data_IF_700162465453
#
_entry.id   IF_700162465453
#
_cell.length_a   1.000
_cell.length_b   1.000
_cell.length_c   1.000
_cell.angle_alpha   90.00
_cell.angle_beta   90.00
_cell.angle_gamma   90.00
#
_symmetry.space_group_name_H-M   'P 1'
#
loop_
_entity.id
_entity.type
_entity.pdbx_description
1 polymer ?
#
# COMPACT_ATOMS: atom_id res chain seq x y z
N UNK A 1 1.33 24.07 42.62
CA UNK A 1 0.92 22.94 44.19
C UNK A 1 2.31 22.52 44.24
N UNK A 2 3.58 23.49 43.33
CA UNK A 2 5.50 23.55 43.67
C UNK A 2 5.62 24.28 44.98
N UNK A 3 4.75 25.16 45.31
CA UNK A 3 5.16 26.48 46.38
C UNK A 3 5.52 26.42 47.81
N UNK A 4 5.24 25.00 48.54
CA UNK A 4 5.66 24.65 49.56
C UNK A 4 6.33 23.47 49.53
N UNK A 5 7.53 22.87 49.57
CA UNK A 5 7.95 21.16 49.67
C UNK A 5 7.50 20.13 50.51
N UNK A 6 6.36 19.46 50.30
CA UNK A 6 5.70 18.10 50.62
C UNK A 6 6.64 17.39 50.06
N UNK A 7 7.77 16.82 50.99
CA UNK A 7 9.23 16.60 50.61
C UNK A 7 8.19 14.79 50.61
N UNK A 8 7.47 14.45 51.22
CA UNK A 8 6.46 13.20 51.05
C UNK A 8 5.85 12.73 49.98
N UNK A 9 5.03 14.14 49.23
CA UNK A 9 4.55 14.09 47.99
C UNK A 9 5.25 13.97 46.77
N UNK A 10 6.37 14.47 46.97
CA UNK A 10 7.57 14.63 46.09
C UNK A 10 7.89 12.95 46.11
N UNK A 11 8.14 12.14 47.32
CA UNK A 11 8.52 10.81 47.51
C UNK A 11 7.49 9.84 47.00
N UNK A 12 6.32 9.71 47.22
CA UNK A 12 5.33 9.12 47.05
C UNK A 12 5.04 9.53 45.30
N UNK A 13 5.51 10.31 44.50
CA UNK A 13 5.60 10.71 42.95
C UNK A 13 6.81 10.35 42.48
N UNK A 14 7.71 9.91 43.39
CA UNK A 14 8.91 9.15 43.19
C UNK A 14 8.39 7.44 43.28
N UNK A 15 7.88 7.63 44.13
CA UNK A 15 7.55 5.65 44.72
C UNK A 15 6.57 5.87 43.80
N UNK A 16 5.75 6.19 43.26
CA UNK A 16 4.61 5.50 42.89
C UNK A 16 5.22 5.64 41.17
N UNK A 17 6.21 6.68 40.64
CA UNK A 17 6.84 6.69 39.23
C UNK A 17 8.09 5.16 39.06
N UNK A 18 8.02 4.59 40.25
CA UNK A 18 9.01 3.84 40.31
C UNK A 18 7.92 1.92 39.75
N UNK A 19 6.54 2.25 40.19
CA UNK A 19 5.69 1.46 39.42
C UNK A 19 5.29 1.83 37.85
N UNK A 20 5.54 3.04 37.44
CA UNK A 20 5.93 3.65 35.74
C UNK A 20 6.55 2.54 35.07
N UNK A 21 5.85 1.66 34.13
CA UNK A 21 6.05 0.71 33.31
C UNK A 21 6.25 1.69 32.21
N UNK A 22 7.43 1.39 31.32
CA UNK A 22 7.72 2.39 30.16
C UNK A 22 6.43 1.86 29.34
N UNK A 23 6.14 3.26 28.43
CA UNK A 23 5.58 2.40 27.21
C UNK A 23 5.39 1.22 26.19
N UNK A 24 4.96 0.98 26.00
CA UNK A 24 5.16 -0.73 25.16
C UNK A 24 5.66 -1.76 25.92
N UNK A 25 5.74 -1.10 27.53
CA UNK A 25 6.02 -2.80 28.08
C UNK A 25 4.14 -3.17 28.53
N UNK A 26 4.22 -4.80 28.07
CA UNK A 26 2.59 -5.26 28.41
C UNK A 26 3.21 -6.59 29.41
N UNK A 27 2.49 -6.80 30.22
CA UNK A 27 2.43 -7.77 31.27
C UNK A 27 1.57 -8.95 30.73
N UNK A 28 2.41 -9.83 30.45
CA UNK A 28 1.51 -11.62 29.65
C UNK A 28 0.14 -11.91 30.13
N UNK A 29 -0.13 -11.45 31.32
CA UNK A 29 -1.82 -12.01 31.94
C UNK A 29 -2.73 -10.89 31.54
N UNK A 30 -2.31 -9.41 30.97
CA UNK A 30 -3.01 -8.59 30.36
C UNK A 30 -3.66 -8.67 28.93
N UNK A 31 -2.62 -9.66 28.64
CA UNK A 31 -2.89 -10.25 27.02
C UNK A 31 -3.94 -11.48 26.79
N UNK A 32 -4.60 -11.11 27.74
CA UNK A 32 -5.93 -12.28 27.54
C UNK A 32 -7.02 -11.89 26.29
N UNK A 33 -7.16 -10.04 26.63
CA UNK A 33 -8.56 -9.67 26.16
C UNK A 33 -7.92 -9.55 24.77
N UNK A 34 -6.51 -9.33 24.84
CA UNK A 34 -6.04 -9.42 22.86
C UNK A 34 -6.29 -10.25 22.50
N UNK A 35 -5.87 -11.87 23.20
CA UNK A 35 -5.50 -12.99 22.04
C UNK A 35 -6.92 -13.53 21.80
N UNK A 36 -7.71 -13.00 22.83
CA UNK A 36 -9.75 -13.62 22.57
C UNK A 36 -10.13 -12.50 21.88
N UNK A 37 -9.44 -11.49 21.85
CA UNK A 37 -10.19 -10.73 20.04
C UNK A 37 -10.28 -11.26 19.08
N UNK A 38 -11.31 -11.48 18.38
CA UNK A 38 -10.84 -12.54 17.23
C UNK A 38 -9.80 -11.34 16.20
N UNK A 39 -9.02 -12.29 15.32
CA UNK A 39 -8.01 -11.88 14.90
C UNK A 39 -8.75 -11.08 13.29
N UNK A 40 -8.28 -10.05 12.87
CA UNK A 40 -8.72 -9.24 11.79
C UNK A 40 -9.19 -10.01 11.21
N UNK A 41 -10.53 -9.55 10.88
CA UNK A 41 -11.48 -10.89 9.43
C UNK A 41 -10.98 -9.96 8.42
N UNK A 42 -10.99 -10.98 7.75
CA UNK A 42 -11.10 -10.30 6.09
C UNK A 42 -12.26 -9.76 6.27
N UNK A 43 -11.71 -8.41 5.30
CA UNK A 43 -13.04 -6.97 5.34
C UNK A 43 -13.94 -7.31 3.93
N UNK A 44 -12.44 -7.78 3.01
CA UNK A 44 -12.96 -7.53 1.64
C UNK A 44 -12.15 -9.34 0.86
N UNK A 45 -12.86 -9.74 -0.18
CA UNK A 45 -12.20 -10.89 -0.73
C UNK A 45 -11.38 -10.23 -1.82
N UNK A 46 -9.93 -10.58 -2.55
CA UNK A 46 -9.39 -10.48 -3.33
C UNK A 46 -10.40 -10.57 -4.91
N UNK A 47 -10.30 -9.64 -6.13
CA UNK A 47 -11.40 -10.30 -7.27
C UNK A 47 -10.44 -11.44 -7.80
N UNK A 48 -9.76 -12.25 -7.06
CA UNK A 48 -9.44 -13.07 -7.87
C UNK A 48 -8.83 -14.17 -6.64
N UNK A 49 -9.69 -15.24 -6.78
CA UNK A 49 -9.80 -16.62 -6.24
C UNK A 49 -8.56 -17.04 -5.67
N UNK A 50 -7.51 -17.10 -6.34
CA UNK A 50 -6.19 -18.09 -5.96
C UNK A 50 -5.41 -17.21 -5.01
N UNK A 51 -5.70 -15.53 -4.91
CA UNK A 51 -5.45 -14.49 -3.70
C UNK A 51 -6.24 -14.91 -2.20
N UNK A 52 -7.22 -15.02 -2.45
CA UNK A 52 -7.71 -15.56 -1.28
C UNK A 52 -7.51 -17.00 -0.66
N UNK A 53 -7.24 -17.62 -1.27
CA UNK A 53 -6.35 -19.22 -0.88
C UNK A 53 -5.21 -19.07 -0.30
N UNK A 54 -4.84 -17.73 -0.61
CA UNK A 54 -3.28 -17.57 0.02
C UNK A 54 -3.10 -16.65 1.12
N UNK A 55 -3.55 -15.31 0.57
CA UNK A 55 -4.04 -14.47 1.54
C UNK A 55 -4.61 -14.24 2.43
N UNK A 56 -6.25 -15.01 2.07
CA UNK A 56 -6.96 -15.18 3.18
C UNK A 56 -7.92 -14.15 3.09
N UNK A 57 -7.96 -13.38 2.16
CA UNK A 57 -8.19 -11.91 1.73
C UNK A 57 -7.45 -10.98 2.33
N UNK A 58 -8.66 -9.14 2.59
CA UNK A 58 -7.79 -8.71 2.76
C UNK A 58 -8.41 -7.73 3.91
N UNK A 59 -7.22 -7.38 5.14
CA UNK A 59 -7.39 -7.10 5.99
C UNK A 59 -6.70 -5.84 6.36
N UNK A 60 -7.64 -5.33 7.54
CA UNK A 60 -7.11 -3.60 8.00
C UNK A 60 -5.78 -4.24 8.60
N UNK A 61 -4.46 -2.69 8.35
CA UNK A 61 -3.74 -2.76 9.40
C UNK A 61 -2.49 -3.67 8.68
N UNK A 62 -2.56 -4.00 7.62
CA UNK A 62 -1.69 -4.79 6.45
C UNK A 62 -0.86 -3.94 5.32
N UNK A 63 -0.10 -4.46 5.34
CA UNK A 63 1.18 -3.55 4.38
C UNK A 63 1.85 -4.32 3.35
N UNK A 64 0.68 -4.50 2.14
CA UNK A 64 0.79 -5.51 0.90
C UNK A 64 1.69 -5.07 -0.48
N UNK A 65 2.84 -5.57 -0.73
CA UNK A 65 3.81 -4.69 -1.48
C UNK A 65 3.30 -5.45 -2.81
N UNK A 66 3.16 -5.29 -3.98
CA UNK A 66 3.22 -5.48 -5.42
C UNK A 66 4.15 -5.07 -6.05
N UNK A 67 5.13 -6.00 -6.48
CA UNK A 67 6.06 -5.95 -7.32
C UNK A 67 6.14 -6.74 -9.14
N UNK A 68 6.83 -6.11 -9.99
CA UNK A 68 7.00 -6.79 -11.10
C UNK A 68 7.80 -5.93 -12.07
N UNK A 69 8.90 -6.68 -13.08
CA UNK A 69 9.55 -5.73 -14.02
C UNK A 69 8.91 -4.46 -14.35
N UNK A 70 9.30 -3.79 -15.58
CA UNK A 70 8.64 -2.58 -15.74
C UNK A 70 7.91 -3.02 -17.03
N UNK A 71 6.46 -2.32 -16.69
CA UNK A 71 5.93 -2.64 -18.22
C UNK A 71 4.72 -3.93 -17.46
N UNK A 72 4.75 -4.78 -16.55
CA UNK A 72 4.43 -5.90 -16.32
C UNK A 72 2.58 -5.73 -16.07
N UNK A 73 2.35 -4.46 -15.54
CA UNK A 73 0.72 -3.89 -15.16
C UNK A 73 0.51 -3.60 -14.21
N UNK A 74 2.13 -3.50 -12.98
CA UNK A 74 1.60 -2.94 -11.75
C UNK A 74 0.40 -2.45 -11.49
N UNK A 75 0.38 -0.84 -12.12
CA UNK A 75 -0.05 0.52 -11.85
C UNK A 75 -1.82 -0.19 -12.02
N UNK A 76 -1.92 -1.07 -13.55
CA UNK A 76 -2.78 -1.80 -13.85
C UNK A 76 -3.97 -2.65 -12.78
N UNK A 77 -2.89 -3.41 -11.95
CA UNK A 77 -3.34 -4.27 -11.05
C UNK A 77 -3.77 -3.51 -9.64
N UNK A 78 -3.13 -2.44 -9.18
CA UNK A 78 -3.79 -1.57 -8.33
C UNK A 78 -4.61 -0.94 -8.51
N UNK A 79 -5.10 -0.34 -9.72
CA UNK A 79 -6.66 0.30 -10.22
C UNK A 79 -7.73 -0.93 -10.22
N UNK A 80 -7.59 -2.12 -10.62
CA UNK A 80 -8.40 -3.06 -10.49
C UNK A 80 -8.98 -3.31 -9.21
N UNK A 81 -7.88 -3.29 -8.10
CA UNK A 81 -8.06 -3.88 -6.99
C UNK A 81 -8.20 -2.76 -6.68
N UNK A 82 -8.47 -1.41 -6.48
CA UNK A 82 -8.88 -0.09 -6.13
C UNK A 82 -10.60 -0.16 -6.94
N UNK A 83 -10.08 -0.24 -7.74
CA UNK A 83 -12.11 -0.07 -8.30
C UNK A 83 -12.99 -1.22 -7.78
N UNK A 84 -12.50 -2.76 -7.07
CA UNK A 84 -13.34 -3.65 -6.47
C UNK A 84 -13.31 -3.28 -5.26
N UNK A 85 -12.48 -2.46 -4.58
CA UNK A 85 -13.04 -2.27 -3.36
C UNK A 85 -13.99 -0.80 -2.93
N UNK A 86 -13.61 -0.03 -4.13
CA UNK A 86 -14.50 1.09 -4.18
C UNK A 86 -15.88 0.63 -4.38
N UNK A 87 -16.07 0.07 -5.35
CA UNK A 87 -17.22 -1.14 -5.61
C UNK A 87 -17.65 -2.16 -4.28
N UNK A 88 -17.07 -2.47 -3.36
CA UNK A 88 -18.05 -3.03 -2.49
C UNK A 88 -18.42 -1.82 -1.21
N UNK A 89 -17.34 -0.77 -1.74
CA UNK A 89 -18.31 0.16 -0.74
C UNK A 89 -16.73 1.14 0.51
N UNK A 90 -15.57 0.74 -0.03
CA UNK A 90 -14.54 1.23 0.45
C UNK A 90 -14.42 2.87 0.00
N UNK A 91 -13.58 3.11 1.54
CA UNK A 91 -12.95 4.82 1.36
C UNK A 91 -11.16 4.60 0.67
N UNK A 92 -11.35 5.10 -0.77
CA UNK A 92 -9.55 4.50 -1.00
C UNK A 92 -9.28 5.51 -1.30
N UNK A 93 -8.01 5.57 -0.81
CA UNK A 93 -6.81 6.56 -0.85
C UNK A 93 -5.74 6.00 -2.20
N UNK A 94 -5.57 7.00 -2.97
CA UNK A 94 -4.43 6.36 -4.10
C UNK A 94 -3.44 7.85 -4.18
N UNK A 95 -2.30 7.17 -4.20
CA UNK A 95 -1.00 8.06 -4.45
C UNK A 95 -0.60 7.77 -5.90
N UNK A 96 -0.85 7.92 -6.80
CA UNK A 96 -0.06 7.56 -8.13
C UNK A 96 1.00 8.61 -8.77
N UNK A 97 2.62 8.39 -8.11
CA UNK A 97 3.12 9.50 -8.31
C UNK A 97 4.01 9.77 -10.19
N UNK A 98 3.50 8.89 -10.56
CA UNK A 98 3.87 8.63 -11.78
C UNK A 98 3.05 9.02 -13.10
N UNK A 99 1.32 9.28 -12.56
CA UNK A 99 0.46 9.22 -13.11
C UNK A 99 -0.24 10.78 -13.01
N UNK A 100 -0.70 11.68 -13.95
CA UNK A 100 -1.42 12.79 -14.04
C UNK A 100 -2.94 12.37 -13.27
N UNK A 101 -3.33 12.79 -12.40
CA UNK A 101 -5.16 12.71 -12.02
C UNK A 101 -6.12 12.40 -12.74
N UNK A 102 -6.38 13.20 -13.89
CA UNK A 102 -6.60 12.62 -15.03
C UNK A 102 -6.61 11.18 -15.52
N UNK A 103 -4.72 10.39 -15.85
CA UNK A 103 -4.77 9.84 -16.22
C UNK A 103 -5.23 8.22 -15.21
N UNK A 104 -5.20 8.24 -13.70
CA UNK A 104 -5.56 7.75 -12.89
C UNK A 104 -7.17 7.40 -12.81
N UNK A 105 -7.89 8.84 -12.86
CA UNK A 105 -9.13 8.24 -12.65
C UNK A 105 -9.63 7.71 -14.45
N UNK A 106 -9.27 8.01 -15.63
CA UNK A 106 -9.60 7.54 -16.68
C UNK A 106 -9.04 6.00 -16.77
N UNK A 107 -8.36 5.22 -15.68
CA UNK A 107 -7.83 3.97 -15.31
C UNK A 107 -8.16 3.64 -14.42
N UNK A 108 -9.03 3.72 -13.47
CA UNK A 108 -10.28 3.48 -12.77
C UNK A 108 -11.65 3.13 -13.60
N UNK A 109 -11.92 4.48 -14.22
CA UNK A 109 -13.26 4.50 -14.97
C UNK A 109 -13.13 3.06 -15.84
N UNK A 110 -11.96 2.80 -16.57
CA UNK A 110 -11.74 1.70 -17.65
C UNK A 110 -11.89 0.29 -17.05
N UNK A 111 -11.62 0.26 -16.01
CA UNK A 111 -11.40 -1.01 -15.33
C UNK A 111 -12.83 -1.25 -14.68
N UNK A 112 -13.57 0.00 -14.13
CA UNK A 112 -15.40 -0.39 -14.12
C UNK A 112 -16.17 -0.49 -15.09
N UNK A 113 -15.70 0.04 -16.64
CA UNK A 113 -16.56 0.09 -17.28
C UNK A 113 -15.81 -1.59 -18.06
N UNK A 114 -14.72 -1.84 -18.00
CA UNK A 114 -14.46 -2.84 -19.20
C UNK A 114 -13.85 -2.36 -20.45
N UNK A 115 -13.19 -1.21 -20.70
CA UNK A 115 -12.94 -0.55 -21.81
C UNK A 115 -11.86 0.02 -21.37
N UNK A 116 -10.71 0.37 -22.45
CA UNK A 116 -9.36 1.08 -22.32
C UNK A 116 -9.73 2.08 -22.49
N UNK A 117 -9.96 3.21 -21.89
CA UNK A 117 -10.47 4.81 -22.07
C UNK A 117 -9.64 5.54 -22.10
N UNK A 118 -7.91 5.32 -21.87
CA UNK A 118 -6.74 5.66 -21.81
C UNK A 118 -6.21 5.60 -23.86
N UNK A 119 -7.07 4.69 -24.06
CA UNK A 119 -6.88 4.54 -26.17
C UNK A 119 -7.78 4.96 -26.75
N UNK A 120 -7.99 5.68 -27.72
CA UNK A 120 -8.59 6.72 -28.85
C UNK A 120 -9.24 7.64 -28.47
N UNK A 121 -10.33 8.08 -28.75
CA UNK A 121 -10.92 9.09 -28.98
C UNK A 121 -11.89 8.80 -27.88
N UNK A 122 -12.93 9.78 -27.49
CA UNK A 122 -14.21 9.29 -26.60
C UNK A 122 -14.45 10.64 -26.50
N UNK A 123 -15.99 10.66 -26.87
CA UNK A 123 -16.58 12.33 -27.03
C UNK A 123 -16.78 12.47 -25.33
N UNK A 124 -17.11 14.03 -25.02
CA UNK A 124 -17.24 14.41 -23.85
C UNK A 124 -18.11 13.84 -23.03
N UNK A 125 -19.54 13.82 -23.99
CA UNK A 125 -20.92 12.83 -23.36
C UNK A 125 -20.27 11.65 -22.76
N UNK A 126 -20.05 10.68 -23.62
CA UNK A 126 -19.44 9.68 -23.16
C UNK A 126 -18.88 9.12 -21.36
N UNK A 127 -17.78 10.13 -21.69
CA UNK A 127 -16.55 10.30 -20.90
C UNK A 127 -17.85 10.29 -19.61
N UNK A 128 -18.65 11.53 -19.68
CA UNK A 128 -19.11 12.02 -18.40
C UNK A 128 -20.08 10.96 -18.22
N UNK A 129 -20.87 9.82 -18.68
CA UNK A 129 -21.67 9.01 -17.96
C UNK A 129 -20.95 7.80 -18.02
N UNK A 130 -19.58 7.86 -18.27
CA UNK A 130 -18.45 6.71 -17.84
C UNK A 130 -18.15 7.17 -16.30
N UNK A 131 -18.09 8.84 -16.25
CA UNK A 131 -17.78 8.82 -14.82
C UNK A 131 -18.63 9.24 -13.87
N UNK A 132 -20.19 9.14 -14.09
CA UNK A 132 -21.30 9.11 -13.29
C UNK A 132 -21.44 7.53 -13.27
N UNK A 133 -21.30 7.15 -13.65
CA UNK A 133 -21.65 5.61 -13.70
C UNK A 133 -20.60 4.79 -12.82
N UNK A 134 -19.30 5.30 -12.56
CA UNK A 134 -18.46 5.26 -11.57
C UNK A 134 -17.61 5.77 -10.70
N UNK A 135 -16.64 6.60 -11.01
CA UNK A 135 -15.98 7.13 -9.84
C UNK A 135 -16.51 8.01 -9.23
N UNK A 136 -17.46 8.91 -9.98
CA UNK A 136 -18.73 9.64 -9.41
C UNK A 136 -19.61 9.45 -8.37
N UNK A 137 -19.48 7.84 -7.91
CA UNK A 137 -20.44 7.37 -6.86
C UNK A 137 -19.82 7.09 -5.91
N UNK A 138 -18.24 6.57 -5.72
CA UNK A 138 -17.00 6.24 -5.08
C UNK A 138 -16.19 7.24 -4.46
N UNK A 139 -16.53 6.41 -2.99
CA UNK A 139 -15.31 7.48 -1.63
C UNK A 139 -13.91 7.00 -2.38
N UNK A 140 -13.50 7.76 -3.17
CA UNK A 140 -12.16 7.60 -4.04
C UNK A 140 -11.15 9.31 -3.56
N UNK A 141 -10.32 9.22 -2.93
CA UNK A 141 -9.52 10.36 -2.64
C UNK A 141 -7.92 10.39 -3.66
N UNK A 142 -7.53 11.23 -4.17
CA UNK A 142 -6.59 10.77 -4.92
C UNK A 142 -5.58 12.14 -4.08
N UNK A 143 -4.29 12.03 -4.42
CA UNK A 143 -3.45 12.64 -4.19
C UNK A 143 -2.63 14.08 -5.48
N UNK A 144 -2.94 15.00 -5.59
CA UNK A 144 -2.67 15.86 -6.54
C UNK A 144 -1.27 16.18 -6.55
N UNK A 145 -0.26 14.96 -7.46
CA UNK A 145 0.81 15.47 -7.07
C UNK A 145 1.89 14.33 -7.63
N UNK A 146 2.64 15.02 -8.81
CA UNK A 146 3.24 14.14 -10.16
C UNK A 146 4.67 14.54 -10.10
N UNK A 147 5.95 13.33 -9.71
CA UNK A 147 7.11 13.27 -9.96
C UNK A 147 7.64 13.48 -8.24
N UNK A 148 8.64 13.94 -8.20
CA UNK A 148 9.30 13.64 -6.46
C UNK A 148 8.82 14.40 -5.57
N UNK A 149 8.70 14.06 -4.03
CA UNK A 149 8.17 14.53 -3.02
C UNK A 149 9.10 14.17 -1.58
N UNK A 150 9.49 15.64 -1.36
CA UNK A 150 9.95 14.94 0.56
C UNK A 150 9.21 14.17 0.81
N UNK A 151 10.11 13.02 1.52
CA UNK A 151 9.09 11.51 1.70
C UNK A 151 8.23 12.08 2.92
N UNK A 152 8.41 13.21 3.57
CA UNK A 152 7.74 13.47 4.28
C UNK A 152 6.12 14.06 4.71
N UNK A 153 6.14 14.70 3.23
CA UNK A 153 5.01 15.09 2.56
C UNK A 153 3.76 14.21 2.31
N UNK A 154 4.88 12.80 1.78
CA UNK A 154 4.04 11.38 1.52
C UNK A 154 3.67 10.69 2.54
N UNK A 155 3.95 10.69 3.61
CA UNK A 155 3.52 10.14 4.71
C UNK A 155 2.32 10.96 5.25
N UNK A 156 2.63 12.60 5.41
CA UNK A 156 1.93 13.47 6.22
C UNK A 156 0.23 13.29 5.30
N UNK A 157 0.24 13.25 3.88
CA UNK A 157 -0.78 12.56 3.03
C UNK A 157 -1.68 11.63 3.54
N UNK A 158 -0.61 10.29 3.32
CA UNK A 158 -1.63 9.08 3.42
C UNK A 158 -1.86 9.03 4.95
N UNK A 159 -1.36 9.78 6.13
CA UNK A 159 -1.65 9.84 7.43
C UNK A 159 -2.89 10.72 7.41
N UNK A 160 -3.14 11.99 6.94
CA UNK A 160 -4.65 12.97 6.67
C UNK A 160 -5.89 11.51 5.99
N UNK A 161 -5.29 10.63 4.69
CA UNK A 161 -6.12 10.00 4.47
C UNK A 161 -6.46 9.12 5.04
N UNK A 162 -5.94 8.13 5.95
CA UNK A 162 -6.19 7.63 6.86
C UNK A 162 -7.30 8.59 8.00
N UNK A 163 -7.01 9.15 8.32
CA UNK A 163 -7.59 10.07 9.62
C UNK A 163 -8.67 11.35 9.71
N UNK A 164 -8.26 11.89 8.49
CA UNK A 164 -9.39 13.43 8.17
C UNK A 164 -10.30 12.98 7.23
N UNK A 165 -10.17 11.33 6.50
CA UNK A 165 -10.75 11.36 5.11
C UNK A 165 -11.38 10.41 5.58
N UNK A 166 -11.10 9.23 6.75
CA UNK A 166 -11.70 7.80 7.44
C UNK A 166 -11.03 6.95 6.02
N UNK A 167 -9.90 6.78 4.99
CA UNK A 167 -9.56 6.06 4.18
C UNK A 167 -8.99 4.94 4.71
N UNK A 168 -9.39 3.81 4.44
CA UNK A 168 -9.35 2.31 5.53
C UNK A 168 -8.23 1.42 4.36
N UNK A 169 -8.28 2.16 2.85
CA UNK A 169 -7.56 1.53 2.02
C UNK A 169 -6.69 2.70 1.07
N UNK A 170 -5.11 2.28 1.49
CA UNK A 170 -4.40 3.36 0.76
C UNK A 170 -3.38 2.55 -0.59
N UNK A 171 -3.39 3.17 -1.71
CA UNK A 171 -2.62 2.75 -2.50
C UNK A 171 -1.52 3.64 -2.65
N UNK A 172 -0.08 2.81 -3.31
CA UNK A 172 0.99 4.14 -3.21
C UNK A 172 1.74 3.52 -4.14
N UNK A 173 1.86 4.58 -5.21
CA UNK A 173 2.89 3.45 -6.77
C UNK A 173 3.02 4.91 -7.00
N UNK A 174 4.81 4.29 -6.99
CA UNK A 174 5.46 3.64 -6.31
C UNK A 174 6.67 3.76 -5.25
N UNK A 175 6.96 3.29 -4.55
CA UNK A 175 8.28 3.77 -3.64
C UNK A 175 9.02 4.05 -3.91
N UNK A 176 10.05 3.63 -5.22
CA UNK A 176 11.27 4.37 -6.02
C UNK A 176 11.38 5.62 -5.91
N UNK A 177 10.42 6.34 -6.74
CA UNK A 177 9.82 8.13 -6.57
C UNK A 177 9.88 9.10 -4.66
N UNK A 178 9.67 8.02 -3.93
CA UNK A 178 10.22 8.83 -2.70
C UNK A 178 11.53 8.83 -2.76
N UNK A 179 12.78 8.09 -3.01
CA UNK A 179 13.78 7.77 -2.28
C UNK A 179 14.55 8.57 -4.08
N UNK A 180 13.88 8.96 -5.11
CA UNK A 180 14.64 9.96 -5.92
C UNK A 180 14.90 11.35 -5.86
N UNK A 181 14.72 11.88 -4.69
CA UNK A 181 15.13 13.20 -3.87
C UNK A 181 15.83 13.13 -3.08
N UNK A 182 16.60 11.78 -2.90
CA UNK A 182 17.28 11.84 -1.59
C UNK A 182 18.98 11.58 -2.09
N UNK A 183 19.99 11.96 -1.39
CA UNK A 183 20.98 11.61 -1.53
C UNK A 183 21.70 10.45 -0.31
N UNK A 184 22.65 9.49 -1.00
CA UNK A 184 22.83 8.13 -0.01
C UNK A 184 22.59 7.01 -0.62
N UNK A 185 22.47 5.91 0.65
CA UNK A 185 22.89 4.53 0.05
C UNK A 185 20.98 4.49 -0.24
N UNK A 186 20.50 3.98 -1.75
CA UNK A 186 19.51 3.38 -1.73
C UNK A 186 18.55 2.30 -1.31
N UNK A 187 19.58 1.30 -0.88
CA UNK A 187 19.31 0.13 0.12
C UNK A 187 18.82 0.94 1.97
N UNK A 188 20.19 2.01 2.29
CA UNK A 188 18.96 2.18 3.88
C UNK A 188 18.04 3.02 3.61
N UNK A 189 18.09 3.77 2.38
CA UNK A 189 16.43 4.98 2.53
C UNK A 189 15.73 3.54 2.34
N UNK A 190 15.79 2.88 1.20
CA UNK A 190 14.76 1.90 1.65
C UNK A 190 14.25 1.18 2.63
N UNK A 191 15.54 1.00 3.79
CA UNK A 191 14.95 0.51 5.29
C UNK A 191 14.18 1.15 6.04
N UNK A 192 14.85 2.90 5.96
CA UNK A 192 14.26 3.90 6.43
C UNK A 192 13.03 3.82 6.08
N UNK A 193 12.27 4.10 4.93
CA UNK A 193 10.69 4.39 4.20
C UNK A 193 9.95 3.40 4.70
N UNK A 194 10.77 2.00 4.34
CA UNK A 194 10.15 1.00 5.01
C UNK A 194 9.06 1.03 6.13
N UNK A 195 10.24 0.61 7.06
CA UNK A 195 10.19 1.03 8.63
C UNK A 195 8.95 1.95 8.72
N UNK A 196 9.01 3.33 8.28
CA UNK A 196 7.88 4.61 8.58
C UNK A 196 6.87 3.99 7.81
N UNK A 197 6.58 3.52 6.97
CA UNK A 197 5.61 2.84 6.33
C UNK A 197 5.00 1.95 6.76
N UNK A 198 5.35 1.03 7.59
CA UNK A 198 4.96 0.06 8.65
C UNK A 198 4.42 0.47 10.06
N UNK A 199 5.02 1.28 10.23
CA UNK A 199 4.57 2.30 11.90
C UNK A 199 3.28 2.64 11.64
N UNK A 200 3.41 3.88 10.21
CA UNK A 200 2.13 4.30 9.90
C UNK A 200 0.95 3.39 9.67
N UNK A 201 0.78 2.61 9.11
CA UNK A 201 0.41 1.35 8.78
C UNK A 201 -0.44 0.80 10.59
N UNK A 202 0.35 0.52 11.08
CA UNK A 202 0.11 0.33 12.62
C UNK A 202 -0.47 1.02 13.55
N UNK A 203 -0.37 2.41 13.37
CA UNK A 203 -0.96 3.30 13.90
C UNK A 203 -2.10 3.44 13.81
N UNK A 204 -2.45 3.94 12.20
CA UNK A 204 -3.61 3.85 11.56
C UNK A 204 -4.53 3.35 11.25
N UNK A 205 -3.79 1.47 10.98
CA UNK A 205 -5.25 0.73 11.25
C UNK A 205 -5.45 0.76 9.63
N UNK A 206 -4.63 1.55 8.67
CA UNK A 206 -5.44 1.09 7.32
C UNK A 206 -4.40 -0.07 6.33
N UNK A 207 -4.99 -0.56 5.44
CA UNK A 207 -4.25 -1.52 4.37
C UNK A 207 -3.67 -0.76 3.78
N UNK A 208 -2.05 -0.59 3.53
CA UNK A 208 -1.40 0.19 2.64
C UNK A 208 -1.07 -1.06 1.34
N UNK A 209 -1.12 -1.03 0.03
CA UNK A 209 -0.88 -1.44 -0.81
C UNK A 209 0.29 -0.26 -1.51
N UNK A 210 1.25 -1.30 -1.43
CA UNK A 210 2.77 -0.20 -1.99
C UNK A 210 3.26 -1.47 -2.89
N UNK A 211 3.66 0.02 -4.32
CA UNK A 211 4.07 -0.54 -5.55
C UNK A 211 5.89 -0.87 -5.20
N UNK A 212 6.59 -1.64 -5.61
CA UNK A 212 7.66 -2.00 -5.69
C UNK A 212 8.29 -2.44 -7.19
N UNK A 213 9.29 -1.79 -7.65
CA UNK A 213 10.16 -2.31 -8.66
C UNK A 213 11.09 -3.57 -8.46
N UNK A 214 11.21 -4.62 -9.12
CA UNK A 214 12.12 -5.07 -9.36
C UNK A 214 13.60 -4.99 -9.24
N UNK A 215 14.13 -5.43 -9.23
CA UNK A 215 16.09 -5.16 -9.43
C UNK A 215 16.39 -5.80 -10.93
N UNK A 216 17.06 -5.15 -11.98
CA UNK A 216 17.43 -5.49 -13.56
C UNK A 216 18.62 -6.91 -13.08
N UNK A 217 18.28 -7.96 -13.33
CA UNK A 217 18.54 -9.03 -13.11
C UNK A 217 20.02 -9.52 -14.52
N UNK A 218 20.58 -9.76 -13.70
CA UNK A 218 22.25 -10.32 -15.26
C UNK A 218 21.76 -11.17 -15.32
N UNK A 219 20.21 -12.25 -15.38
CA UNK A 219 19.95 -13.64 -15.99
C UNK A 219 19.41 -13.14 -17.62
N UNK A 220 19.43 -14.96 -17.79
CA UNK A 220 19.85 -14.82 -19.43
C UNK A 220 17.90 -14.66 -19.92
N UNK A 221 17.34 -14.54 -18.72
CA UNK A 221 16.17 -14.12 -19.16
C UNK A 221 15.51 -13.08 -18.31
N UNK A 222 14.80 -11.90 -18.71
CA UNK A 222 14.43 -10.07 -18.04
C UNK A 222 12.83 -10.64 -17.52
N UNK A 223 12.72 -9.65 -16.33
CA UNK A 223 11.59 -9.98 -15.87
C UNK A 223 10.54 -9.45 -16.49
N UNK A 224 10.77 -8.76 -17.93
CA UNK A 224 9.94 -8.37 -19.01
C UNK A 224 9.99 -9.46 -19.94
N UNK A 225 10.21 -10.56 -19.83
CA UNK A 225 10.41 -11.63 -20.96
C UNK A 225 9.17 -12.79 -20.12
N UNK A 226 8.85 -12.38 -18.64
CA UNK A 226 8.11 -13.16 -17.76
C UNK A 226 8.95 -14.21 -17.09
N UNK A 227 10.28 -13.60 -16.75
CA UNK A 227 10.92 -14.70 -16.16
C UNK A 227 10.95 -14.61 -14.21
N UNK A 228 10.47 -15.49 -13.91
CA UNK A 228 9.89 -15.95 -12.48
C UNK A 228 10.47 -14.75 -11.38
N UNK A 229 9.34 -14.31 -10.38
CA UNK A 229 10.26 -13.27 -9.55
C UNK A 229 10.13 -14.35 -8.47
N UNK A 230 11.35 -14.06 -7.16
CA UNK A 230 11.70 -14.49 -6.01
C UNK A 230 11.61 -13.48 -5.13
N UNK A 231 11.86 -13.19 -3.72
CA UNK A 231 11.69 -12.31 -2.78
C UNK A 231 13.22 -11.40 -2.81
N UNK A 232 13.99 -12.60 -3.40
CA UNK A 232 16.16 -12.36 -3.70
C UNK A 232 15.75 -11.16 -4.78
N UNK A 233 15.10 -10.77 -5.59
CA UNK A 233 14.81 -10.09 -6.58
C UNK A 233 14.33 -8.82 -6.58
N UNK A 234 13.40 -8.49 -5.14
CA UNK A 234 13.01 -7.29 -4.51
C UNK A 234 14.02 -6.04 -4.76
N UNK A 235 14.05 -5.07 -5.11
CA UNK A 235 14.96 -4.00 -4.82
C UNK A 235 15.09 -3.27 -4.06
N UNK A 236 16.40 -3.51 -3.58
CA UNK A 236 16.85 -2.57 -2.13
C UNK A 236 17.42 -3.70 -1.39
N UNK A 237 16.62 -3.87 -0.18
CA UNK A 237 17.12 -4.69 1.00
C UNK A 237 15.87 -5.71 1.03
N UNK A 238 16.29 -6.46 2.04
CA UNK A 238 15.17 -7.35 3.10
C UNK A 238 14.29 -6.95 3.64
N UNK A 239 14.08 -5.60 4.01
CA UNK A 239 13.24 -4.87 4.34
C UNK A 239 11.77 -4.81 3.85
N UNK A 240 11.52 -4.60 2.74
CA UNK A 240 10.03 -5.04 2.05
C UNK A 240 10.21 -6.26 2.31
N UNK A 241 10.73 -7.76 1.81
CA UNK A 241 10.34 -8.63 2.61
C UNK A 241 10.13 -8.99 3.64
N UNK A 242 10.55 -8.05 4.93
CA UNK A 242 10.39 -8.46 6.39
C UNK A 242 9.27 -7.52 6.94
N UNK A 243 9.07 -6.30 6.38
CA UNK A 243 7.92 -5.86 6.75
C UNK A 243 6.59 -5.37 6.28
N UNK A 244 6.56 -5.97 5.08
CA UNK A 244 5.20 -6.41 4.60
C UNK A 244 4.13 -7.86 5.14
N UNK A 245 3.31 -7.87 4.98
CA UNK A 245 2.09 -9.16 5.36
C UNK A 245 1.80 -9.88 4.83
N UNK A 246 2.17 -9.23 2.98
CA UNK A 246 1.89 -10.05 2.06
C UNK A 246 3.03 -9.56 0.69
N UNK A 247 3.11 -10.35 -0.38
CA UNK A 247 3.74 -9.93 -1.47
C UNK A 247 3.38 -10.40 -2.61
N UNK A 248 2.85 -9.78 -3.51
CA UNK A 248 2.14 -10.11 -5.07
C UNK A 248 3.23 -10.16 -5.63
N UNK A 249 3.63 -10.47 -6.80
CA UNK A 249 4.05 -10.31 -7.70
C UNK A 249 3.95 -10.65 -9.30
N UNK A 250 3.62 -9.62 -10.28
CA UNK A 250 3.02 -9.73 -11.16
C UNK A 250 4.28 -10.34 -12.37
N UNK A 251 3.87 -11.35 -13.27
CA UNK A 251 5.14 -12.02 -14.13
C UNK A 251 4.35 -11.80 -15.19
N UNK A 252 4.68 -11.07 -16.43
CA UNK A 252 4.12 -10.94 -17.73
C UNK A 252 5.31 -11.01 -18.76
N UNK A 253 5.63 -11.77 -19.75
CA UNK A 253 6.09 -11.87 -21.23
C UNK A 253 5.65 -10.93 -21.71
N UNK A 254 5.80 -9.54 -21.89
CA UNK A 254 5.53 -8.52 -22.89
C UNK A 254 5.70 -8.73 -24.48
N UNK A 255 6.86 -9.55 -24.81
CA UNK A 255 6.39 -10.16 -25.94
C UNK A 255 5.52 -11.04 -26.43
N UNK A 256 4.96 -11.88 -25.79
CA UNK A 256 3.68 -12.78 -26.02
C UNK A 256 2.64 -12.09 -26.34
N UNK A 257 1.94 -13.29 -27.70
CA UNK A 257 0.44 -12.26 -28.33
C UNK A 257 -0.43 -13.74 -27.99
N UNK A 258 -2.03 -13.55 -28.23
CA UNK A 258 -2.77 -14.29 -28.08
C UNK A 258 -3.03 -14.85 -26.34
N UNK A 259 -3.56 -15.97 -26.67
CA UNK A 259 -3.52 -16.70 -25.34
C UNK A 259 -2.38 -16.88 -24.65
N UNK A 260 -0.74 -16.40 -25.09
CA UNK A 260 0.16 -16.66 -24.46
C UNK A 260 0.59 -15.23 -23.74
N UNK A 261 -0.73 -14.05 -23.78
CA UNK A 261 -0.33 -13.11 -23.39
C UNK A 261 -0.96 -12.91 -21.98
N UNK A 262 -0.62 -13.68 -21.13
CA UNK A 262 -1.21 -14.23 -19.65
C UNK A 262 -0.41 -13.31 -18.76
N UNK A 263 -1.26 -12.68 -17.36
CA UNK A 263 -0.06 -12.22 -16.78
C UNK A 263 -0.43 -13.12 -14.96
N UNK A 264 0.99 -13.88 -14.82
CA UNK A 264 0.75 -14.76 -13.65
C UNK A 264 1.07 -14.04 -12.58
N UNK A 265 0.10 -13.85 -11.52
CA UNK A 265 0.06 -13.13 -10.34
C UNK A 265 0.33 -14.51 -9.27
N UNK A 266 1.67 -13.89 -8.72
CA UNK A 266 2.08 -14.81 -7.69
C UNK A 266 1.93 -14.32 -6.35
N UNK A 267 2.14 -15.38 -5.28
CA UNK A 267 2.46 -15.09 -3.43
C UNK A 267 3.46 -15.08 -3.59
N UNK A 268 4.48 -14.50 -2.83
CA UNK A 268 5.85 -14.64 -2.29
C UNK A 268 6.28 -14.66 -1.24
N UNK A 269 5.14 -14.14 -0.19
CA UNK A 269 4.61 -14.31 1.61
C UNK A 269 3.20 -13.86 1.49
#
# INVERSE_FOLDING_TARGET
ALQHGDMDAIRRAIYDAKTYRPDGIVEGRSLLELVTTPNLKCIHEYPFKGLNEKLHGIRYGELITITSGTGSGKTSFCRHLATHLLQQGERVGVLELEASNRNTALGLMSCAVGKPLHIGEHGRRELEQYFLDSVANYDLYLFDGFGSFEPDTIYQRIEFMATGLECRVVFLDHISILLSGLEGDERRMIDQTMTRLRSLVERTGITLFLVSHVRRTHSDQAHEEGARITLGHLRGSHSISQLSDGIIALERDQQASGSKASTTVRVLK
#
